data_IF_446485148346
#
_entry.id   IF_446485148346
#
_cell.length_a   1.000
_cell.length_b   1.000
_cell.length_c   1.000
_cell.angle_alpha   90.00
_cell.angle_beta   90.00
_cell.angle_gamma   90.00
#
_symmetry.space_group_name_H-M   'P 1'
#
loop_
_entity.id
_entity.type
_entity.pdbx_description
1 polymer ?
#
# COMPACT_ATOMS: atom_id res chain seq x y z
N UNK A 1 33.62 -44.18 -74.88
CA UNK A 1 34.45 -43.67 -74.30
C UNK A 1 32.49 -42.47 -73.20
N UNK A 2 31.86 -42.99 -72.46
CA UNK A 2 31.28 -42.39 -71.98
C UNK A 2 31.71 -41.55 -70.51
N UNK A 3 31.57 -40.01 -70.52
CA UNK A 3 32.15 -39.52 -69.09
C UNK A 3 30.69 -39.59 -68.62
N UNK A 4 31.03 -39.46 -66.94
CA UNK A 4 29.79 -39.42 -65.99
C UNK A 4 28.88 -38.29 -66.16
N UNK A 5 27.80 -38.05 -65.81
CA UNK A 5 26.90 -37.38 -65.62
C UNK A 5 26.52 -37.26 -63.80
N UNK A 6 27.35 -37.30 -63.03
CA UNK A 6 27.35 -37.27 -61.46
C UNK A 6 28.07 -35.82 -60.64
N UNK A 7 27.24 -34.75 -61.06
CA UNK A 7 27.34 -33.71 -60.36
C UNK A 7 26.00 -32.56 -60.09
N UNK A 8 25.35 -32.86 -60.79
CA UNK A 8 24.23 -31.98 -60.40
C UNK A 8 22.80 -32.08 -59.41
N UNK A 9 22.61 -33.11 -59.27
CA UNK A 9 21.46 -33.74 -58.03
C UNK A 9 21.74 -33.42 -56.60
N UNK A 10 23.25 -33.05 -56.40
CA UNK A 10 23.95 -33.28 -54.69
C UNK A 10 23.97 -31.59 -54.86
N UNK A 11 24.03 -30.76 -55.38
CA UNK A 11 24.31 -29.21 -55.50
C UNK A 11 22.63 -28.76 -55.06
N UNK A 12 21.59 -29.20 -56.03
CA UNK A 12 20.36 -28.83 -55.56
C UNK A 12 19.58 -29.44 -54.20
N UNK A 13 19.67 -30.07 -53.82
CA UNK A 13 19.52 -30.65 -52.56
C UNK A 13 19.80 -29.95 -51.39
N UNK A 14 21.31 -29.64 -51.32
CA UNK A 14 21.91 -29.02 -50.12
C UNK A 14 21.63 -27.58 -50.27
N UNK A 15 20.93 -26.53 -51.18
CA UNK A 15 20.52 -25.58 -51.41
C UNK A 15 19.11 -25.67 -50.83
N UNK A 16 18.04 -26.53 -51.27
CA UNK A 16 16.70 -26.52 -50.95
C UNK A 16 17.19 -26.54 -49.12
N UNK A 17 17.46 -27.69 -48.56
CA UNK A 17 17.85 -27.78 -47.01
C UNK A 17 18.72 -26.10 -46.61
N UNK A 18 19.17 -25.84 -47.05
CA UNK A 18 19.78 -24.57 -46.58
C UNK A 18 18.62 -23.27 -46.14
N UNK A 19 17.67 -23.37 -47.52
CA UNK A 19 16.81 -22.43 -47.04
C UNK A 19 15.77 -22.50 -46.64
N UNK A 20 15.21 -24.25 -46.38
CA UNK A 20 13.95 -24.64 -45.81
C UNK A 20 14.73 -24.41 -43.94
N UNK A 21 16.26 -24.46 -43.48
CA UNK A 21 16.96 -24.51 -42.23
C UNK A 21 16.86 -22.45 -41.74
N UNK A 22 17.02 -21.72 -42.73
CA UNK A 22 16.75 -20.26 -42.68
C UNK A 22 15.24 -19.87 -42.89
N UNK A 23 14.42 -20.56 -43.32
CA UNK A 23 13.07 -19.97 -42.94
C UNK A 23 12.49 -20.40 -41.88
N UNK A 24 12.66 -21.79 -41.03
CA UNK A 24 12.75 -22.14 -40.21
C UNK A 24 13.00 -21.50 -38.72
N UNK A 25 14.30 -20.74 -38.29
CA UNK A 25 14.76 -20.10 -37.63
C UNK A 25 14.21 -18.78 -37.82
N UNK A 26 14.11 -18.09 -39.11
CA UNK A 26 13.15 -16.69 -38.95
C UNK A 26 11.86 -17.02 -38.73
N UNK A 27 11.22 -18.01 -38.96
CA UNK A 27 9.59 -18.06 -38.40
C UNK A 27 9.55 -18.07 -36.48
N UNK A 28 10.62 -19.37 -36.30
CA UNK A 28 11.04 -19.24 -34.82
C UNK A 28 11.03 -18.07 -33.61
N UNK A 29 11.69 -17.38 -34.30
CA UNK A 29 12.41 -15.96 -33.79
C UNK A 29 11.12 -14.88 -33.78
N UNK A 30 10.39 -15.32 -35.01
CA UNK A 30 8.83 -14.62 -34.70
C UNK A 30 8.14 -14.83 -34.15
N UNK A 31 7.92 -16.45 -33.17
CA UNK A 31 6.91 -16.81 -32.21
C UNK A 31 7.17 -16.14 -30.70
N UNK A 32 8.83 -15.83 -30.97
CA UNK A 32 9.73 -15.33 -29.01
C UNK A 32 8.83 -13.75 -29.01
N UNK A 33 8.36 -12.86 -29.53
CA UNK A 33 7.34 -11.89 -29.70
C UNK A 33 6.21 -12.27 -29.12
N UNK A 34 5.85 -13.01 -28.10
CA UNK A 34 4.61 -12.76 -27.40
C UNK A 34 4.53 -11.44 -26.88
N UNK A 35 3.94 -10.94 -27.16
CA UNK A 35 3.80 -9.03 -26.55
C UNK A 35 3.18 -9.22 -25.01
N UNK A 36 4.63 -9.12 -24.28
CA UNK A 36 4.17 -7.89 -23.22
C UNK A 36 3.34 -7.05 -23.42
N UNK A 37 1.62 -6.85 -23.09
CA UNK A 37 1.15 -5.83 -23.60
C UNK A 37 1.93 -4.11 -22.76
N UNK A 38 2.04 -3.47 -23.88
CA UNK A 38 2.56 -2.62 -23.61
C UNK A 38 2.42 -2.10 -22.37
N UNK A 39 3.47 -1.06 -20.85
CA UNK A 39 2.89 -0.36 -20.27
C UNK A 39 2.27 0.50 -20.20
N UNK A 40 1.03 1.26 -19.47
CA UNK A 40 0.18 2.36 -19.78
C UNK A 40 1.23 3.23 -19.68
N UNK A 41 1.00 4.44 -20.79
CA UNK A 41 1.37 5.49 -21.02
C UNK A 41 1.16 6.80 -20.81
N UNK A 42 -0.38 6.50 -20.12
CA UNK A 42 -0.77 7.61 -19.46
C UNK A 42 -1.68 7.31 -18.22
N UNK A 43 -1.52 7.27 -17.25
CA UNK A 43 -1.65 6.65 -16.05
C UNK A 43 -2.52 7.63 -15.40
N UNK A 44 -3.81 7.96 -15.17
CA UNK A 44 -4.62 8.47 -14.34
C UNK A 44 -5.00 7.55 -12.69
N UNK A 45 -4.25 8.41 -11.61
CA UNK A 45 -4.97 7.37 -10.34
C UNK A 45 -5.96 8.62 -9.73
N UNK A 46 -6.84 7.93 -9.14
CA UNK A 46 -7.96 8.50 -8.86
C UNK A 46 -8.49 8.71 -6.81
N UNK A 47 -7.91 7.72 -6.11
CA UNK A 47 -7.57 7.75 -4.86
C UNK A 47 -6.50 8.10 -4.18
N UNK A 48 -6.20 8.62 -3.23
CA UNK A 48 -5.19 8.90 -2.20
C UNK A 48 -4.00 7.40 -2.59
N UNK A 49 -5.07 6.32 -1.76
CA UNK A 49 -4.79 5.15 -1.74
C UNK A 49 -4.27 3.81 -3.22
N UNK A 50 -4.58 5.12 -4.28
CA UNK A 50 -3.53 4.49 -5.56
C UNK A 50 -2.94 5.46 -5.79
N UNK A 51 -2.67 6.58 -5.75
CA UNK A 51 -1.76 7.49 -6.06
C UNK A 51 -0.82 7.03 -5.63
N UNK A 52 -0.31 6.74 -4.39
CA UNK A 52 0.67 6.14 -2.86
C UNK A 52 0.91 5.20 -3.92
N UNK A 53 0.57 3.84 -4.60
CA UNK A 53 1.00 2.83 -5.49
C UNK A 53 1.80 3.24 -7.00
N UNK A 54 0.85 3.99 -7.77
CA UNK A 54 0.90 5.26 -8.52
C UNK A 54 2.04 5.33 -8.91
N UNK A 55 2.54 6.15 -7.94
CA UNK A 55 3.26 7.59 -7.50
C UNK A 55 5.20 6.92 -7.78
N UNK A 56 4.59 5.93 -6.65
CA UNK A 56 6.15 4.77 -6.32
C UNK A 56 5.97 3.81 -7.62
N UNK A 57 5.46 3.35 -8.32
CA UNK A 57 5.43 2.10 -9.59
C UNK A 57 5.65 2.63 -11.05
N UNK A 58 5.20 3.77 -11.08
CA UNK A 58 5.25 4.57 -12.50
C UNK A 58 6.28 5.61 -12.78
N UNK A 59 6.65 5.77 -13.71
CA UNK A 59 7.34 6.87 -13.78
C UNK A 59 6.80 7.82 -13.96
N UNK A 60 7.40 9.33 -13.83
CA UNK A 60 6.64 10.61 -13.72
C UNK A 60 5.90 10.86 -14.76
N UNK A 61 6.83 10.61 -15.47
CA UNK A 61 6.20 11.22 -17.24
C UNK A 61 5.02 10.72 -18.00
N UNK A 62 5.11 9.49 -17.31
CA UNK A 62 3.48 8.52 -17.49
C UNK A 62 2.61 8.65 -16.39
N UNK A 63 2.48 9.12 -15.32
CA UNK A 63 1.22 9.84 -14.67
C UNK A 63 0.65 11.09 -15.34
N UNK A 64 -0.40 10.65 -15.86
CA UNK A 64 -1.14 11.89 -16.51
C UNK A 64 -1.74 12.60 -15.26
N UNK A 65 -2.30 12.12 -14.03
CA UNK A 65 -2.80 12.95 -13.16
C UNK A 65 -2.68 11.80 -12.01
N UNK A 66 -3.10 12.87 -10.79
CA UNK A 66 -2.77 12.09 -9.41
C UNK A 66 -4.39 12.56 -8.96
N UNK A 67 -4.53 12.05 -7.74
CA UNK A 67 -5.98 12.92 -6.96
C UNK A 67 -5.70 13.93 -6.24
N UNK A 68 -6.44 15.02 -6.10
CA UNK A 68 -6.02 16.11 -5.12
C UNK A 68 -4.97 15.99 -4.00
N UNK A 69 -5.58 14.74 -3.21
CA UNK A 69 -5.44 14.21 -2.01
C UNK A 69 -4.03 14.04 -1.94
N UNK A 70 -3.50 13.34 -3.24
CA UNK A 70 -1.27 12.93 -3.10
C UNK A 70 -0.60 14.22 -2.96
N UNK A 71 -1.19 15.40 -2.58
CA UNK A 71 -0.23 16.65 -3.17
C UNK A 71 -1.03 17.15 -1.49
N UNK A 72 -1.80 16.74 -0.72
CA UNK A 72 -2.11 17.09 0.53
C UNK A 72 -0.99 17.22 1.85
N UNK A 73 -0.78 18.39 2.23
CA UNK A 73 0.24 18.15 3.06
C UNK A 73 -0.13 18.30 4.74
N UNK A 74 -1.62 17.90 4.68
CA UNK A 74 -1.42 16.98 6.10
C UNK A 74 -0.69 16.33 7.05
N UNK A 75 -0.42 16.12 7.88
CA UNK A 75 0.36 15.05 8.35
C UNK A 75 -0.30 13.86 8.30
N UNK A 76 -1.59 13.67 8.37
CA UNK A 76 -2.55 12.68 8.64
C UNK A 76 -2.80 12.20 7.24
N UNK A 77 -2.75 13.02 6.20
CA UNK A 77 -3.15 12.23 4.99
C UNK A 77 -2.23 11.66 3.82
N UNK A 78 -1.31 12.40 3.04
CA UNK A 78 -0.66 11.78 2.04
C UNK A 78 0.62 11.45 2.52
N UNK A 79 1.65 10.34 2.20
CA UNK A 79 3.16 10.16 2.14
C UNK A 79 3.74 10.56 1.38
N UNK A 80 3.31 10.50 0.18
CA UNK A 80 4.15 11.28 -1.24
C UNK A 80 3.89 12.92 -1.25
N UNK A 81 3.34 13.71 -0.53
CA UNK A 81 2.39 15.13 -0.72
C UNK A 81 3.92 15.95 -1.43
N UNK A 82 4.98 15.71 -0.62
CA UNK A 82 6.26 16.63 -0.98
C UNK A 82 6.84 15.87 -2.22
N UNK A 83 6.97 15.16 -2.25
CA UNK A 83 7.45 13.90 -3.56
C UNK A 83 6.71 14.17 -4.68
N UNK A 84 5.32 13.94 -4.90
CA UNK A 84 4.35 14.56 -5.71
C UNK A 84 4.25 15.85 -6.54
N UNK A 85 4.89 17.19 -5.42
CA UNK A 85 4.76 18.08 -6.31
C UNK A 85 5.44 18.59 -7.48
N UNK A 86 4.49 19.17 -8.68
CA UNK A 86 4.49 18.92 -10.15
C UNK A 86 3.97 18.36 -11.18
N UNK A 87 3.31 17.20 -10.46
CA UNK A 87 2.51 16.12 -11.25
C UNK A 87 0.97 16.55 -10.95
N UNK A 88 0.42 16.49 -11.93
CA UNK A 88 -0.87 17.27 -12.32
C UNK A 88 -1.93 16.53 -11.15
N UNK A 89 -2.57 17.01 -10.83
CA UNK A 89 -3.96 16.60 -9.92
C UNK A 89 -5.40 16.76 -10.17
N UNK A 90 -6.16 16.10 -10.20
CA UNK A 90 -7.79 16.51 -10.16
C UNK A 90 -8.49 16.19 -9.05
N UNK A 91 -9.83 16.97 -9.27
CA UNK A 91 -10.79 16.38 -8.31
C UNK A 91 -11.71 15.33 -9.20
N UNK A 92 -11.51 14.06 -8.48
CA UNK A 92 -12.08 12.58 -9.54
C UNK A 92 -13.64 13.10 -10.26
N UNK A 93 -13.79 13.06 -11.21
CA UNK A 93 -14.88 13.19 -12.30
C UNK A 93 -14.82 12.80 -13.63
N UNK A 94 -15.92 12.48 -14.12
CA UNK A 94 -15.85 11.74 -15.62
C UNK A 94 -14.63 12.25 -16.65
N UNK A 95 -14.79 13.77 -16.30
CA UNK A 95 -14.74 14.86 -16.89
C UNK A 95 -13.12 15.28 -17.26
N UNK A 96 -13.13 15.02 -15.58
CA UNK A 96 -11.69 15.44 -15.09
C UNK A 96 -10.93 14.53 -15.70
N UNK A 97 -10.83 13.25 -15.35
CA UNK A 97 -10.82 12.00 -15.94
C UNK A 97 -10.14 11.82 -17.38
N UNK A 98 -11.54 12.17 -17.98
CA UNK A 98 -11.21 12.35 -19.82
C UNK A 98 -10.40 13.51 -19.78
N UNK A 99 -10.55 14.34 -19.31
CA UNK A 99 -9.45 15.66 -19.68
C UNK A 99 -8.02 15.06 -19.49
N UNK A 100 -7.29 14.20 -19.23
CA UNK A 100 -6.08 13.89 -19.09
C UNK A 100 -5.91 12.69 -20.27
N UNK A 101 -7.18 12.17 -21.02
CA UNK A 101 -6.76 11.25 -22.08
C UNK A 101 -5.99 10.15 -21.66
N UNK A 102 -6.50 9.40 -20.40
CA UNK A 102 -5.33 8.20 -19.83
C UNK A 102 -5.88 7.05 -21.11
N UNK A 103 -4.52 6.35 -20.89
CA UNK A 103 -5.25 4.79 -21.48
C UNK A 103 -5.09 4.01 -20.22
N UNK A 104 -5.06 4.54 -19.23
CA UNK A 104 -5.42 3.41 -18.34
C UNK A 104 -5.82 4.43 -16.46
N UNK A 105 -6.57 4.47 -15.97
CA UNK A 105 -7.39 4.42 -14.75
C UNK A 105 -7.13 4.08 -13.46
N UNK A 106 -6.54 3.83 -12.40
CA UNK A 106 -6.49 3.45 -11.58
C UNK A 106 -7.32 3.88 -10.47
N UNK A 107 -7.81 2.44 -9.78
CA UNK A 107 -8.99 2.76 -9.01
C UNK A 107 -9.01 2.37 -7.78
N UNK A 108 -9.64 2.50 -6.79
CA UNK A 108 -9.90 1.75 -5.40
C UNK A 108 -11.54 0.83 -5.41
N UNK A 109 -11.10 -0.18 -5.37
CA UNK A 109 -12.30 -1.33 -5.70
C UNK A 109 -13.79 -0.80 -4.60
N UNK A 110 -14.83 -0.42 -5.59
CA UNK A 110 -15.52 0.09 -4.55
C UNK A 110 -16.36 1.98 -4.27
N UNK A 111 -14.51 2.58 -4.44
CA UNK A 111 -14.59 3.72 -4.66
C UNK A 111 -15.52 4.58 -5.78
N UNK A 112 -15.92 5.73 -5.52
CA UNK A 112 -17.01 6.89 -6.68
C UNK A 112 -17.03 5.90 -7.57
N UNK A 113 -18.44 4.69 -7.52
CA UNK A 113 -19.30 3.61 -8.04
C UNK A 113 -19.45 4.55 -9.70
N UNK A 114 -20.08 5.99 -9.54
CA UNK A 114 -20.42 6.40 -10.35
C UNK A 114 -19.52 6.60 -11.55
N UNK A 115 -18.44 7.29 -11.02
CA UNK A 115 -17.49 7.29 -12.18
C UNK A 115 -16.67 5.73 -12.87
N UNK A 116 -16.60 5.21 -11.96
CA UNK A 116 -16.05 3.45 -12.86
C UNK A 116 -17.30 2.97 -13.54
N UNK A 117 -18.83 3.48 -13.26
CA UNK A 117 -19.46 3.42 -14.39
C UNK A 117 -19.44 3.97 -16.03
N UNK A 118 -19.47 5.19 -15.33
CA UNK A 118 -19.33 6.46 -16.65
C UNK A 118 -18.39 5.68 -17.58
N UNK A 119 -16.72 5.79 -16.91
CA UNK A 119 -15.63 5.11 -17.64
C UNK A 119 -15.51 3.98 -18.67
N UNK A 120 -16.44 2.54 -17.74
CA UNK A 120 -16.51 1.65 -18.38
C UNK A 120 -17.17 2.02 -19.77
N UNK A 121 -18.67 2.78 -19.49
CA UNK A 121 -19.69 3.27 -20.47
C UNK A 121 -18.94 4.17 -21.80
N UNK A 122 -17.73 4.32 -21.87
CA UNK A 122 -17.01 5.10 -22.51
C UNK A 122 -15.94 4.20 -23.10
N UNK A 123 -15.83 3.36 -22.59
CA UNK A 123 -14.67 2.20 -23.13
C UNK A 123 -13.39 2.55 -22.65
N UNK A 124 -13.04 3.37 -21.41
CA UNK A 124 -11.83 3.95 -20.79
C UNK A 124 -11.61 2.74 -19.92
N UNK A 125 -10.28 1.94 -20.28
CA UNK A 125 -9.71 0.86 -19.45
C UNK A 125 -9.56 0.90 -17.91
N UNK A 126 -9.78 0.01 -16.78
CA UNK A 126 -9.89 0.56 -15.29
C UNK A 126 -9.39 -0.60 -14.48
N UNK A 127 -8.37 -0.14 -13.97
CA UNK A 127 -7.80 -1.37 -12.91
C UNK A 127 -8.56 -1.18 -11.72
N UNK A 128 -9.25 -1.44 -11.00
CA UNK A 128 -9.28 -1.73 -10.07
C UNK A 128 -8.74 -2.60 -8.90
N UNK A 129 -8.41 -2.05 -7.54
CA UNK A 129 -7.24 -2.47 -6.92
C UNK A 129 -8.26 -2.71 -5.88
N UNK A 130 -7.68 -4.15 -5.02
CA UNK A 130 -8.79 -4.45 -4.36
C UNK A 130 -8.14 -4.04 -2.63
N UNK A 131 -8.75 -4.10 -1.95
CA UNK A 131 -8.56 -3.61 0.21
C UNK A 131 -7.68 -4.07 0.23
N UNK A 132 -6.61 -3.94 0.40
CA UNK A 132 -5.61 -5.06 2.04
C UNK A 132 -6.06 -4.98 3.14
N UNK A 133 -6.22 -5.95 3.59
CA UNK A 133 -6.52 -6.67 5.05
C UNK A 133 -5.80 -6.88 5.73
N UNK A 134 -4.33 -7.50 5.25
CA UNK A 134 -3.29 -8.23 5.84
C UNK A 134 -1.53 -7.99 4.87
N UNK A 135 -0.88 -7.86 5.87
CA UNK A 135 0.43 -7.89 5.07
C UNK A 135 0.95 -9.02 3.55
N UNK A 136 0.18 -10.04 4.15
CA UNK A 136 0.32 -11.19 2.66
C UNK A 136 -1.06 -10.16 1.24
N UNK A 137 -2.03 -9.51 1.81
CA UNK A 137 -2.35 -9.05 0.57
C UNK A 137 -1.65 -7.78 -0.26
N UNK A 138 -1.04 -7.29 0.58
CA UNK A 138 0.11 -6.18 0.36
C UNK A 138 1.04 -6.49 -0.63
N UNK A 139 1.16 -7.96 -0.20
CA UNK A 139 2.06 -8.20 -1.86
C UNK A 139 1.40 -9.10 -2.30
N UNK A 140 0.20 -9.21 -2.52
CA UNK A 140 -0.36 -9.63 -3.76
C UNK A 140 -0.79 -8.59 -4.97
N UNK A 141 -1.46 -7.45 -3.81
CA UNK A 141 -1.96 -6.02 -4.66
C UNK A 141 -0.52 -5.90 -5.18
N UNK A 142 1.05 -5.69 -4.55
CA UNK A 142 1.97 -5.09 -4.87
C UNK A 142 2.35 -5.54 -6.12
N UNK A 143 2.58 -7.09 -6.12
CA UNK A 143 2.90 -7.60 -7.10
C UNK A 143 2.33 -7.08 -8.68
N UNK A 144 0.71 -7.69 -8.70
CA UNK A 144 -0.54 -7.35 -9.07
C UNK A 144 -0.24 -5.99 -10.39
N UNK A 145 0.16 -4.67 -9.31
CA UNK A 145 0.07 -3.77 -9.94
C UNK A 145 1.55 -3.26 -10.25
N UNK A 146 2.23 -4.06 -9.89
CA UNK A 146 3.94 -4.10 -10.92
C UNK A 146 3.79 -4.25 -11.84
N UNK A 147 2.67 -5.56 -12.29
CA UNK A 147 2.52 -6.61 -13.56
C UNK A 147 1.89 -5.32 -14.53
N UNK A 148 0.55 -4.98 -14.10
CA UNK A 148 -0.44 -4.13 -14.51
C UNK A 148 0.47 -2.60 -15.24
N UNK A 149 1.24 -2.23 -14.12
CA UNK A 149 1.74 -0.98 -14.66
C UNK A 149 3.03 -0.98 -15.11
N UNK A 150 3.15 -2.14 -15.42
CA UNK A 150 4.68 -2.33 -16.23
C UNK A 150 6.01 -2.11 -15.43
N UNK A 151 5.83 -2.41 -14.02
CA UNK A 151 6.77 -2.17 -13.26
C UNK A 151 7.41 -3.22 -11.92
N UNK A 152 7.44 -4.41 -12.54
CA UNK A 152 7.35 -5.51 -12.02
C UNK A 152 8.82 -5.80 -10.82
N UNK A 153 9.94 -4.72 -11.14
CA UNK A 153 11.43 -4.86 -11.02
C UNK A 153 11.28 -4.09 -9.70
N UNK A 154 10.46 -3.05 -9.83
CA UNK A 154 10.24 -1.78 -8.58
C UNK A 154 8.96 -2.25 -7.84
N UNK A 155 8.58 -3.17 -7.82
CA UNK A 155 7.14 -3.98 -7.18
C UNK A 155 7.83 -4.71 -6.06
N UNK A 156 8.90 -5.59 -7.17
CA UNK A 156 9.71 -6.59 -6.27
C UNK A 156 10.65 -5.61 -5.03
N UNK A 157 11.47 -4.82 -5.89
CA UNK A 157 12.44 -3.98 -4.80
C UNK A 157 11.79 -3.45 -3.63
N UNK A 158 9.98 -3.00 -3.43
CA UNK A 158 9.54 -2.54 -2.61
C UNK A 158 8.89 -3.56 -1.68
N UNK A 159 8.50 -4.63 -2.43
CA UNK A 159 8.41 -6.07 -1.17
C UNK A 159 9.87 -6.43 -0.70
N UNK A 160 10.79 -6.75 -1.22
CA UNK A 160 12.38 -6.61 -0.71
C UNK A 160 12.72 -5.66 0.83
N UNK A 161 12.41 -4.78 0.54
CA UNK A 161 12.51 -3.25 1.37
C UNK A 161 10.94 -3.83 2.49
N UNK A 162 9.98 -3.82 2.52
CA UNK A 162 9.10 -4.46 3.04
C UNK A 162 9.81 -5.65 4.42
N UNK A 163 10.34 -6.65 3.59
CA UNK A 163 10.96 -7.67 4.19
C UNK A 163 12.04 -7.05 5.28
N UNK A 164 13.01 -6.62 4.80
CA UNK A 164 13.69 -6.02 5.08
C UNK A 164 13.12 -4.96 6.48
N UNK A 165 12.22 -4.09 6.55
CA UNK A 165 11.42 -3.72 7.63
C UNK A 165 11.04 -4.46 8.53
N UNK A 166 10.14 -5.66 8.17
CA UNK A 166 9.79 -6.74 9.18
C UNK A 166 10.89 -7.58 9.75
N UNK A 167 11.87 -7.51 9.84
CA UNK A 167 13.04 -8.42 10.42
C UNK A 167 13.60 -7.55 10.94
N UNK A 168 13.69 -6.10 10.92
CA UNK A 168 14.32 -5.10 11.48
C UNK A 168 13.35 -4.64 12.89
N UNK A 169 11.75 -4.65 12.65
CA UNK A 169 10.85 -4.35 13.50
C UNK A 169 10.53 -5.42 14.63
N UNK A 170 10.94 -7.23 14.14
CA UNK A 170 11.07 -8.19 15.12
C UNK A 170 12.27 -8.33 15.51
N UNK A 171 13.17 -7.87 15.02
CA UNK A 171 14.75 -7.94 15.99
C UNK A 171 15.06 -6.90 17.40
N UNK A 172 13.97 -5.47 16.57
CA UNK A 172 13.76 -4.81 18.24
C UNK A 172 12.79 -4.70 18.78
N UNK A 173 11.86 -5.61 18.96
CA UNK A 173 10.79 -6.00 19.45
C UNK A 173 10.41 -6.09 20.84
N UNK A 174 10.07 -5.36 21.88
CA UNK A 174 10.37 -5.79 23.45
C UNK A 174 9.76 -7.32 23.30
N UNK A 175 10.06 -7.83 24.20
CA UNK A 175 10.08 -9.59 25.26
C UNK A 175 10.15 -9.22 26.11
N UNK A 176 8.47 -9.87 26.85
CA UNK A 176 7.28 -10.01 26.04
C UNK A 176 6.89 -8.79 25.70
N UNK A 177 5.24 -8.81 24.70
CA UNK A 177 5.02 -7.64 23.84
C UNK A 177 4.61 -7.17 25.28
N UNK A 178 4.47 -5.59 24.75
CA UNK A 178 4.03 -4.92 25.69
C UNK A 178 2.43 -4.85 25.14
N UNK A 179 1.41 -4.89 25.94
CA UNK A 179 -0.10 -4.51 26.24
C UNK A 179 -0.57 -3.33 26.03
N UNK A 180 -1.08 -2.94 24.22
CA UNK A 180 -1.26 -2.12 23.61
C UNK A 180 -2.67 -1.53 22.40
N UNK A 181 -2.95 -0.30 22.74
CA UNK A 181 -4.36 -0.14 22.26
C UNK A 181 -4.18 1.21 21.81
N UNK A 182 -4.12 1.30 20.17
CA UNK A 182 -4.04 2.39 18.79
C UNK A 182 -5.93 3.01 19.13
N UNK A 183 -5.76 4.14 19.44
CA UNK A 183 -6.98 4.99 19.87
C UNK A 183 -7.01 5.60 19.22
N UNK A 184 -8.45 6.11 18.37
CA UNK A 184 -8.31 7.16 17.04
C UNK A 184 -9.36 8.21 17.51
N UNK A 185 -9.26 9.36 16.30
CA UNK A 185 -10.16 10.37 16.34
C UNK A 185 -11.69 9.46 15.96
N UNK A 186 -12.81 10.18 17.01
CA UNK A 186 -13.74 9.40 17.21
C UNK A 186 -14.42 8.33 18.16
N UNK A 187 -13.30 7.69 18.78
CA UNK A 187 -12.77 6.56 19.81
C UNK A 187 -13.01 5.40 18.57
N UNK A 188 -12.38 5.49 17.51
CA UNK A 188 -12.16 4.27 16.88
C UNK A 188 -11.02 3.40 17.49
N UNK A 189 -10.84 2.05 17.33
CA UNK A 189 -9.24 1.44 17.94
C UNK A 189 -9.50 0.63 16.58
N UNK A 190 -8.02 -0.23 16.78
CA UNK A 190 -7.67 -0.94 15.45
C UNK A 190 -8.44 -2.64 16.40
N UNK A 191 -8.68 -3.12 14.94
CA UNK A 191 -8.79 -4.49 15.17
C UNK A 191 -8.90 -5.43 13.99
N UNK A 192 -7.24 -5.96 14.49
CA UNK A 192 -7.03 -6.71 13.08
C UNK A 192 -6.46 -6.06 12.09
N UNK A 193 -5.91 -6.56 10.94
CA UNK A 193 -5.48 -5.97 9.63
C UNK A 193 -4.14 -5.50 9.98
N UNK A 194 -3.67 -4.58 9.05
CA UNK A 194 -2.94 -4.53 8.56
C UNK A 194 -2.12 -4.03 10.43
N UNK A 195 -2.61 -2.87 10.85
CA UNK A 195 -2.10 -1.96 12.02
C UNK A 195 -2.02 -3.09 13.10
N UNK A 196 -2.82 -4.08 13.34
CA UNK A 196 -2.48 -4.96 14.03
C UNK A 196 -1.07 -5.84 14.26
N UNK A 197 -0.92 -6.25 12.46
CA UNK A 197 0.13 -7.06 12.13
C UNK A 197 1.70 -6.07 12.57
N UNK A 198 1.31 -4.73 12.33
CA UNK A 198 2.67 -3.77 11.92
C UNK A 198 2.48 -3.81 13.81
N UNK A 199 2.02 -3.45 14.53
CA UNK A 199 1.92 -3.43 15.80
C UNK A 199 2.53 -4.66 16.85
N UNK A 200 2.01 -6.18 15.99
CA UNK A 200 2.79 -7.32 16.91
C UNK A 200 3.73 -7.21 15.86
N UNK A 201 4.50 -7.28 15.22
CA UNK A 201 5.91 -6.97 14.44
C UNK A 201 6.60 -6.01 15.96
N UNK A 202 5.86 -5.24 15.71
CA UNK A 202 6.83 -3.86 16.34
C UNK A 202 6.95 -4.38 18.22
N UNK A 203 6.13 -5.51 18.34
CA UNK A 203 6.62 -5.75 20.06
C UNK A 203 5.09 -5.03 21.05
N UNK A 204 3.99 -4.89 20.41
CA UNK A 204 2.83 -4.69 20.69
C UNK A 204 1.70 -5.72 20.49
N UNK A 205 1.08 -5.63 21.52
CA UNK A 205 -0.17 -7.07 21.75
C UNK A 205 -1.15 -6.17 21.96
N UNK A 206 -2.18 -5.65 20.65
CA UNK A 206 -3.58 -5.50 20.94
C UNK A 206 -4.29 -5.72 21.85
N UNK A 207 -4.98 -5.12 23.05
CA UNK A 207 -5.50 -5.32 24.36
C UNK A 207 -6.80 -5.39 23.65
N UNK A 208 -7.53 -4.28 23.28
CA UNK A 208 -8.90 -3.80 22.88
C UNK A 208 -9.98 -5.09 22.95
N UNK A 209 -10.47 -4.91 23.31
CA UNK A 209 -11.51 -6.06 24.13
C UNK A 209 -12.83 -5.83 22.75
N UNK A 210 -12.34 -7.25 22.18
CA UNK A 210 -13.20 -6.97 20.71
C UNK A 210 -14.75 -7.10 21.18
N UNK A 211 -15.32 -7.69 21.86
CA UNK A 211 -17.07 -7.73 22.32
C UNK A 211 -17.73 -6.49 22.94
N UNK A 212 -15.97 -5.37 23.21
CA UNK A 212 -16.79 -4.08 23.23
C UNK A 212 -16.89 -3.05 22.30
N UNK A 213 -16.26 -3.51 21.24
CA UNK A 213 -16.29 -2.50 19.85
C UNK A 213 -17.98 -2.51 19.45
N UNK A 214 -18.39 -1.31 19.47
CA UNK A 214 -19.29 -1.59 18.43
C UNK A 214 -18.84 -1.84 16.83
N UNK A 215 -20.24 -2.05 16.12
CA UNK A 215 -20.08 -2.15 14.62
C UNK A 215 -19.55 -1.58 13.70
N UNK A 216 -19.12 -0.17 14.50
CA UNK A 216 -18.42 0.81 13.61
C UNK A 216 -16.90 1.26 14.18
N UNK A 217 -16.58 0.24 15.12
CA UNK A 217 -15.13 0.12 14.91
C UNK A 217 -14.87 0.74 16.48
N UNK A 218 -15.70 1.65 16.79
CA UNK A 218 -15.37 2.47 18.52
C UNK A 218 -15.59 1.51 19.62
N UNK A 219 -14.73 2.10 19.93
CA UNK A 219 -14.10 1.50 21.82
C UNK A 219 -14.73 2.22 23.02
N UNK A 220 -15.40 2.53 23.71
CA UNK A 220 -16.00 2.99 24.54
C UNK A 220 -14.90 3.37 25.73
N UNK A 221 -14.92 5.00 25.94
CA UNK A 221 -13.53 5.25 27.23
C UNK A 221 -13.81 4.52 28.17
N UNK A 222 -15.24 3.85 28.52
CA UNK A 222 -14.30 2.84 30.22
C UNK A 222 -13.97 1.84 29.71
N UNK A 223 -14.31 1.36 28.33
CA UNK A 223 -13.75 -0.16 28.12
C UNK A 223 -12.33 0.18 28.07
N UNK A 224 -11.57 1.15 27.38
CA UNK A 224 -10.76 1.22 26.88
C UNK A 224 -9.78 1.41 28.35
N UNK A 225 -10.25 1.69 29.41
CA UNK A 225 -9.56 1.76 30.97
C UNK A 225 -9.93 0.56 31.46
N UNK A 226 -10.69 0.13 31.39
CA UNK A 226 -10.97 -1.49 31.93
C UNK A 226 -9.93 -2.53 31.48
N UNK A 227 -9.83 -2.18 30.47
CA UNK A 227 -8.75 -3.30 29.34
C UNK A 227 -7.28 -2.63 30.26
N UNK A 228 -6.64 -1.69 30.61
CA UNK A 228 -5.99 -1.36 31.54
C UNK A 228 -4.31 -1.29 30.78
N UNK A 229 -4.44 -1.02 29.65
CA UNK A 229 -3.32 -1.23 28.26
C UNK A 229 -1.84 -0.07 29.01
N UNK A 230 -0.93 -0.91 28.83
CA UNK A 230 0.65 -0.32 29.50
C UNK A 230 0.85 0.60 28.45
N UNK A 231 0.10 1.07 27.20
CA UNK A 231 0.84 1.48 26.26
C UNK A 231 -0.67 2.39 25.45
N UNK A 232 -1.04 3.46 25.58
CA UNK A 232 -2.05 4.14 24.66
C UNK A 232 -1.40 4.54 23.99
N UNK A 233 -1.90 4.51 22.81
CA UNK A 233 -1.80 5.27 21.03
C UNK A 233 -2.52 5.89 20.62
N UNK A 234 -2.37 7.23 20.64
CA UNK A 234 -3.47 8.38 20.79
C UNK A 234 -2.85 8.64 18.95
N UNK A 235 -4.00 8.12 18.11
CA UNK A 235 -3.85 8.28 16.40
C UNK A 235 -3.96 9.99 16.34
N UNK A 236 -2.46 10.40 15.66
CA UNK A 236 -3.48 12.24 15.43
C UNK A 236 -2.04 12.89 15.93
N UNK A 237 -2.40 14.11 15.79
CA UNK A 237 -1.03 15.08 16.45
C UNK A 237 -2.14 16.20 17.72
N UNK A 238 -1.26 15.89 18.42
CA UNK A 238 -1.98 16.48 19.71
C UNK A 238 -2.25 17.68 20.36
N UNK A 239 -1.86 18.77 18.73
CA UNK A 239 -2.89 19.80 18.62
C UNK A 239 -3.87 19.76 17.74
N UNK A 240 -4.39 19.18 17.02
CA UNK A 240 -4.87 19.00 16.06
C UNK A 240 -6.44 18.85 17.11
N UNK A 241 -6.57 19.42 18.25
CA UNK A 241 -7.94 19.17 19.23
C UNK A 241 -8.81 20.13 19.13
N UNK A 242 -9.23 20.69 18.32
CA UNK A 242 -10.25 21.40 17.77
C UNK A 242 -11.64 21.16 17.02
N UNK A 243 -11.31 20.14 16.15
CA UNK A 243 -12.26 19.18 15.68
C UNK A 243 -12.97 18.18 16.65
N UNK A 244 -14.25 17.86 16.39
CA UNK A 244 -15.00 17.16 17.28
C UNK A 244 -14.90 15.64 17.38
N UNK A 245 -13.84 15.28 16.73
CA UNK A 245 -13.62 14.14 16.01
C UNK A 245 -12.34 13.75 17.82
N UNK A 246 -11.47 14.72 17.49
CA UNK A 246 -10.69 14.35 18.70
C UNK A 246 -10.95 14.74 19.72
N UNK A 247 -11.88 15.25 20.03
CA UNK A 247 -12.44 15.27 21.83
C UNK A 247 -12.24 14.19 22.52
N UNK A 248 -12.41 12.79 22.20
CA UNK A 248 -12.59 12.08 22.54
C UNK A 248 -11.05 11.55 22.90
N UNK A 249 -10.17 11.67 22.76
CA UNK A 249 -8.75 11.63 22.80
C UNK A 249 -7.94 12.56 24.11
N UNK A 250 -8.50 13.41 24.54
CA UNK A 250 -8.35 14.40 25.53
C UNK A 250 -9.46 14.17 26.49
N UNK A 251 -10.41 12.85 25.98
CA UNK A 251 -11.64 13.11 27.20
C UNK A 251 -11.17 12.87 29.16
N UNK A 252 -11.75 13.35 29.68
CA UNK A 252 -11.01 13.67 30.94
C UNK A 252 -10.75 12.61 32.12
N UNK A 253 -11.84 11.26 31.64
CA UNK A 253 -11.28 9.59 32.25
C UNK A 253 -10.31 9.25 32.14
N UNK A 254 -9.53 9.34 31.10
CA UNK A 254 -8.35 9.10 30.26
C UNK A 254 -7.22 9.37 31.55
N UNK A 255 -7.57 10.67 32.49
CA UNK A 255 -6.82 10.68 33.80
C UNK A 255 -6.68 9.58 34.57
N UNK A 256 -7.52 8.43 34.21
CA UNK A 256 -7.58 7.25 35.46
C UNK A 256 -6.46 6.40 34.59
N UNK A 257 -5.47 6.42 33.56
CA UNK A 257 -5.15 6.10 32.82
C UNK A 257 -3.09 6.03 33.47
N UNK A 258 -3.21 7.58 33.62
CA UNK A 258 -2.13 8.79 34.38
C UNK A 258 -1.11 7.46 35.65
N UNK A 259 0.16 7.51 34.97
CA UNK A 259 0.79 6.37 35.88
C UNK A 259 1.36 4.89 35.51
N UNK A 260 0.38 4.65 34.85
CA UNK A 260 0.39 2.70 34.89
C UNK A 260 0.30 2.97 33.17
N UNK A 261 0.31 3.71 32.35
CA UNK A 261 0.35 3.41 31.09
C UNK A 261 0.82 4.88 30.61
N UNK A 262 1.54 4.14 30.05
CA UNK A 262 2.40 5.19 28.81
C UNK A 262 1.15 5.73 27.44
N UNK A 263 1.18 7.26 27.94
CA UNK A 263 0.21 7.92 26.54
C UNK A 263 0.73 8.86 25.95
N UNK A 264 0.54 8.11 24.24
CA UNK A 264 1.83 8.90 23.19
C UNK A 264 0.77 9.56 21.89
N UNK A 265 0.70 10.59 21.63
CA UNK A 265 0.25 10.92 20.17
C UNK A 265 1.56 10.06 19.58
N UNK A 266 0.97 10.07 18.12
CA UNK A 266 1.54 9.30 16.93
C UNK A 266 0.58 9.47 15.84
N UNK A 267 1.46 10.27 14.87
CA UNK A 267 0.74 9.91 13.39
C UNK A 267 1.23 9.19 12.57
N UNK A 268 0.06 8.38 11.85
CA UNK A 268 0.35 6.98 11.44
C UNK A 268 0.03 7.07 10.08
N UNK A 269 0.43 8.38 9.34
CA UNK A 269 -0.08 8.59 7.90
C UNK A 269 0.54 7.11 7.53
N UNK A 270 1.21 6.25 7.17
CA UNK A 270 1.64 5.31 6.38
C UNK A 270 0.72 3.97 6.98
N UNK A 271 0.16 4.07 7.53
CA UNK A 271 -1.59 3.16 8.06
C UNK A 271 -2.71 3.15 6.96
N UNK A 272 -2.89 4.91 6.86
CA UNK A 272 -3.65 5.32 6.70
C UNK A 272 -4.17 4.67 5.10
N UNK A 273 -3.25 4.79 4.22
CA UNK A 273 -3.41 3.43 2.74
C UNK A 273 -2.15 2.65 3.01
N UNK A 274 -3.04 1.15 2.82
CA UNK A 274 -2.05 0.15 3.26
C UNK A 274 -1.23 0.00 1.71
N UNK A 275 -0.09 -0.29 2.34
CA UNK A 275 1.03 -0.51 1.12
C UNK A 275 2.38 -1.20 1.67
N UNK A 276 3.55 -1.40 1.38
CA UNK A 276 4.75 -1.48 1.82
C UNK A 276 5.40 -0.86 2.63
N UNK A 277 4.83 0.59 2.75
CA UNK A 277 5.40 1.51 3.30
C UNK A 277 4.71 1.67 4.95
N UNK A 278 3.45 0.68 4.81
CA UNK A 278 2.98 0.76 6.04
C UNK A 278 3.54 0.08 7.37
N UNK A 279 5.13 -0.38 6.85
CA UNK A 279 6.18 -1.01 8.25
C UNK A 279 6.66 0.24 8.31
N UNK A 280 6.64 1.67 7.95
CA UNK A 280 7.55 2.43 7.91
C UNK A 280 6.75 3.11 9.43
N UNK A 281 5.58 2.63 9.88
CA UNK A 281 4.69 2.59 11.29
C UNK A 281 6.02 1.67 12.38
N UNK A 282 6.71 0.93 11.93
CA UNK A 282 7.15 -0.20 12.86
C UNK A 282 7.80 0.56 13.79
N UNK A 283 8.78 1.22 13.07
CA UNK A 283 9.89 1.94 14.19
C UNK A 283 8.98 2.81 15.45
N UNK A 284 7.78 3.39 14.91
CA UNK A 284 7.14 4.38 15.73
C UNK A 284 6.58 3.57 17.02
N UNK A 285 5.65 2.27 16.48
CA UNK A 285 5.71 1.36 17.51
C UNK A 285 6.25 0.38 18.29
N UNK A 286 7.40 0.36 17.46
CA UNK A 286 8.77 -0.02 18.21
C UNK A 286 9.31 0.83 19.44
N UNK A 287 9.63 2.07 19.34
CA UNK A 287 9.88 3.21 20.40
C UNK A 287 9.03 3.32 21.39
N UNK A 288 7.45 3.38 21.06
CA UNK A 288 6.61 3.59 22.30
C UNK A 288 6.65 2.12 22.97
N UNK A 289 6.81 0.84 22.34
CA UNK A 289 6.73 -0.10 23.08
C UNK A 289 7.92 -0.13 24.14
N UNK A 290 9.27 0.26 23.47
CA UNK A 290 10.28 0.24 24.84
C UNK A 290 9.96 0.58 25.72
N UNK A 291 9.69 2.30 25.69
CA UNK A 291 9.26 3.42 26.20
C UNK A 291 8.70 2.70 27.38
N UNK A 292 7.34 2.53 26.99
CA UNK A 292 6.09 2.35 27.72
C UNK A 292 7.28 0.60 28.78
N UNK A 293 7.98 -0.28 28.32
CA UNK A 293 8.41 -1.06 28.67
C UNK A 293 9.06 -0.50 30.38
N UNK A 294 10.00 0.65 29.69
CA UNK A 294 11.06 1.33 31.03
C UNK A 294 10.33 2.08 31.77
N UNK A 295 8.83 2.93 30.99
CA UNK A 295 8.06 3.49 32.71
C UNK A 295 8.07 2.65 33.98
N UNK A 296 8.24 3.42 35.10
CA UNK A 296 8.34 3.25 36.49
C UNK A 296 6.74 2.56 36.41
N UNK A 297 6.62 1.03 36.68
CA UNK A 297 5.53 0.68 36.76
C UNK A 297 5.40 1.32 38.30
N UNK A 298 4.65 2.09 38.72
CA UNK A 298 4.14 2.66 39.83
C UNK A 298 3.19 1.41 40.94
N UNK A 299 3.87 0.84 41.15
CA UNK A 299 3.07 -0.52 42.04
C UNK A 299 1.41 0.15 42.54
N UNK A 300 0.20 -0.42 42.26
CA UNK A 300 -0.51 0.29 43.35
C UNK A 300 -0.12 0.07 44.52
N UNK A 301 -0.81 0.93 45.30
CA UNK A 301 -0.62 1.00 46.73
C UNK A 301 -0.97 -0.37 47.09
#
# INVERSE_FOLDING_TARGET
>A
MAAPKLGRARYRNNMRQAHSRVVTIMCALCFLAQGAAAAPQRVVSTFLCTDEYVFRLVPRERIAALSYEAVDRRPVVSTIADAARGIATIRPSTETVLARSPDLVVMYAGTNPRLHVNLKKLGVPILDVPWANSLADVRVITTMLGEKLGAPDKAQAMLAEMDREISRARASAPKPPVKGILFEPNGYASMGGITDEVMALSGVSNVAPPAMLTRTGTLPVEALIASAPELLILGGEARVGSARAYMVLHHPALAALKGRTLMEFAVLTPLLCPGPWSLNSAATFGDLARRARLAPSRASP
#
